data_IF_170282202944
#
_entry.id   IF_170282202944
#
_cell.length_a   1.000
_cell.length_b   1.000
_cell.length_c   1.000
_cell.angle_alpha   90.00
_cell.angle_beta   90.00
_cell.angle_gamma   90.00
#
_symmetry.space_group_name_H-M   'P 1'
#
loop_
_entity.id
_entity.type
_entity.pdbx_description
1 polymer ?
#
# COMPACT_ATOMS: atom_id res chain seq x y z
N UNK A 1 1.08 19.12 -37.07
CA UNK A 1 -0.48 19.10 -37.50
C UNK A 1 -1.14 19.24 -35.85
N UNK A 2 -1.14 18.22 -35.53
CA UNK A 2 -2.23 17.93 -34.33
C UNK A 2 -1.94 19.48 -33.69
N UNK A 3 -1.20 20.02 -33.37
CA UNK A 3 -1.46 20.99 -31.94
C UNK A 3 -1.29 22.39 -32.76
N UNK A 4 -1.18 22.18 -34.10
CA UNK A 4 -1.91 23.42 -34.78
C UNK A 4 -3.61 22.90 -34.51
N UNK A 5 -4.10 22.29 -35.01
CA UNK A 5 -5.29 22.10 -34.79
C UNK A 5 -6.48 22.40 -33.46
N UNK A 6 -5.71 22.00 -31.64
CA UNK A 6 -5.96 22.43 -31.40
C UNK A 6 -5.96 23.51 -30.95
N UNK A 7 -4.53 24.16 -31.46
CA UNK A 7 -4.50 26.14 -31.42
C UNK A 7 -5.90 27.01 -31.93
N UNK A 8 -6.34 26.23 -33.13
CA UNK A 8 -7.41 27.18 -34.05
C UNK A 8 -8.29 26.61 -33.43
N UNK A 9 -8.61 25.40 -32.97
CA UNK A 9 -10.37 25.20 -32.48
C UNK A 9 -10.50 25.33 -30.60
N UNK A 10 -9.29 26.41 -30.30
CA UNK A 10 -9.11 26.36 -29.38
C UNK A 10 -9.58 25.52 -28.18
N UNK A 11 -8.97 24.41 -28.29
CA UNK A 11 -9.20 23.61 -27.09
C UNK A 11 -7.85 23.17 -26.30
N UNK A 12 -8.03 23.18 -25.64
CA UNK A 12 -6.51 23.22 -24.47
C UNK A 12 -6.73 21.44 -23.84
N UNK A 13 -5.49 20.66 -24.51
CA UNK A 13 -5.76 19.22 -24.18
C UNK A 13 -5.31 18.71 -22.89
N UNK A 14 -4.29 20.12 -22.26
CA UNK A 14 -4.36 19.91 -20.90
C UNK A 14 -5.57 19.87 -19.54
N UNK A 15 -6.66 20.33 -20.04
CA UNK A 15 -7.69 20.80 -18.93
C UNK A 15 -8.50 19.31 -19.36
N UNK A 16 -8.30 18.05 -19.75
CA UNK A 16 -8.89 17.04 -19.90
C UNK A 16 -8.08 16.15 -18.51
N UNK A 17 -7.03 16.18 -19.21
CA UNK A 17 -6.01 15.52 -17.68
C UNK A 17 -5.95 16.36 -16.39
N UNK A 18 -5.89 17.55 -16.53
CA UNK A 18 -5.70 18.28 -14.66
C UNK A 18 -6.61 17.48 -14.38
N UNK A 19 -7.81 17.45 -14.48
CA UNK A 19 -9.12 16.79 -13.63
C UNK A 19 -8.31 15.33 -13.06
N UNK A 20 -8.07 14.43 -14.04
CA UNK A 20 -7.09 13.10 -13.59
C UNK A 20 -5.97 13.29 -12.85
N UNK A 21 -5.81 14.26 -12.58
CA UNK A 21 -4.49 14.64 -11.51
C UNK A 21 -5.07 14.88 -10.09
N UNK A 22 -5.98 15.02 -9.97
CA UNK A 22 -7.21 15.98 -8.55
C UNK A 22 -6.77 14.50 -7.83
N UNK A 23 -6.95 13.36 -7.96
CA UNK A 23 -6.72 11.59 -7.04
C UNK A 23 -5.00 12.51 -6.05
N UNK A 24 -4.64 12.24 -7.34
CA UNK A 24 -2.99 12.38 -6.28
C UNK A 24 -2.87 12.94 -5.74
N UNK A 25 -2.71 14.28 -5.19
CA UNK A 25 -2.46 14.60 -3.63
C UNK A 25 -3.56 13.90 -2.34
N UNK A 26 -4.50 13.62 -3.13
CA UNK A 26 -4.96 12.89 -1.95
C UNK A 26 -4.51 11.04 -1.57
N UNK A 27 -4.20 10.37 -2.76
CA UNK A 27 -3.55 9.28 -2.49
C UNK A 27 -2.12 9.00 -2.34
N UNK A 28 -1.18 10.23 -2.29
CA UNK A 28 -0.38 10.87 -1.63
C UNK A 28 -0.14 10.47 0.00
N UNK A 29 -1.37 12.04 0.20
CA UNK A 29 -1.33 12.09 1.55
C UNK A 29 -1.99 10.49 2.33
N UNK A 30 -3.14 9.67 1.83
CA UNK A 30 -3.13 8.56 2.29
C UNK A 30 -2.36 7.75 2.54
N UNK A 31 -1.46 7.48 1.24
CA UNK A 31 -0.30 6.86 1.68
C UNK A 31 0.96 7.12 2.84
N UNK A 32 0.63 8.44 2.88
CA UNK A 32 2.03 8.50 4.02
C UNK A 32 0.95 8.53 5.52
N UNK A 33 0.10 8.18 5.38
CA UNK A 33 -1.30 8.16 6.94
C UNK A 33 -0.88 6.31 6.85
N UNK A 34 -0.84 6.15 5.67
CA UNK A 34 -0.98 4.08 5.98
C UNK A 34 0.32 3.79 6.57
N UNK A 35 1.50 4.33 5.85
CA UNK A 35 3.03 3.86 6.00
C UNK A 35 3.55 4.33 7.22
N UNK A 36 2.51 5.68 7.83
CA UNK A 36 3.23 5.74 9.39
C UNK A 36 1.72 5.36 10.42
N UNK A 37 1.11 4.37 10.49
CA UNK A 37 0.40 4.44 11.56
C UNK A 37 0.25 5.34 13.19
N UNK A 38 1.55 4.94 13.84
CA UNK A 38 2.27 5.29 15.18
C UNK A 38 1.72 7.08 15.00
N UNK A 39 2.85 7.74 13.97
CA UNK A 39 2.75 9.19 14.25
C UNK A 39 1.69 9.99 13.32
N UNK A 40 0.88 9.02 12.20
CA UNK A 40 -0.11 9.83 11.25
C UNK A 40 -1.10 9.30 11.59
N UNK A 41 -1.65 8.30 11.84
CA UNK A 41 -3.15 8.00 12.56
C UNK A 41 -3.64 8.01 14.18
N UNK A 42 -2.50 7.84 14.94
CA UNK A 42 -2.70 7.72 16.31
C UNK A 42 -2.08 9.09 16.70
N UNK A 43 -1.43 10.35 15.92
CA UNK A 43 -0.32 11.27 16.44
C UNK A 43 0.19 10.80 17.54
N UNK A 44 1.07 9.63 18.05
CA UNK A 44 1.96 9.25 18.87
C UNK A 44 3.27 9.97 18.60
N UNK A 45 3.95 10.66 18.90
CA UNK A 45 5.37 11.35 19.12
C UNK A 45 6.52 10.75 18.76
N UNK A 46 7.89 11.40 18.17
CA UNK A 46 8.33 10.72 17.67
C UNK A 46 9.19 9.85 18.76
N UNK A 47 9.34 10.57 20.20
CA UNK A 47 9.65 10.02 21.15
C UNK A 47 9.42 8.81 21.55
N UNK A 48 7.96 8.54 21.49
CA UNK A 48 7.32 7.42 21.29
C UNK A 48 7.31 6.30 21.08
N UNK A 49 7.48 6.70 19.39
CA UNK A 49 7.74 5.69 18.54
C UNK A 49 9.49 5.29 18.86
N UNK A 50 10.29 5.84 19.56
CA UNK A 50 11.67 6.11 19.59
C UNK A 50 12.14 4.82 20.59
N UNK A 51 11.00 5.01 21.94
CA UNK A 51 11.09 4.31 23.18
C UNK A 51 10.46 2.96 22.54
N UNK A 52 9.46 2.39 21.47
CA UNK A 52 9.21 1.99 21.74
C UNK A 52 10.03 0.62 20.55
N UNK A 53 10.92 1.65 19.71
CA UNK A 53 11.29 0.81 19.04
C UNK A 53 12.78 0.25 20.04
N UNK A 54 13.22 0.91 20.83
CA UNK A 54 14.50 0.43 21.86
C UNK A 54 13.86 -0.37 22.47
N UNK A 55 12.80 -0.37 23.15
CA UNK A 55 11.98 -1.82 23.86
C UNK A 55 12.28 -2.49 23.18
N UNK A 56 11.86 -2.84 21.92
CA UNK A 56 11.76 -3.79 20.89
C UNK A 56 12.82 -4.60 20.26
N UNK A 57 14.00 -3.95 20.77
CA UNK A 57 15.01 -4.36 20.00
C UNK A 57 15.95 -4.82 21.20
N UNK A 58 15.38 -4.60 22.75
CA UNK A 58 16.13 -4.85 23.80
C UNK A 58 15.43 -6.09 24.12
N UNK A 59 14.33 -6.67 23.70
CA UNK A 59 13.52 -7.67 23.80
C UNK A 59 13.66 -8.82 22.80
N UNK A 60 14.81 -8.55 22.06
CA UNK A 60 14.81 -9.05 20.23
C UNK A 60 13.92 -9.21 19.36
N UNK A 61 12.70 -8.50 20.01
CA UNK A 61 11.58 -8.93 18.95
C UNK A 61 11.70 -8.17 17.11
N UNK A 62 12.90 -6.95 17.31
CA UNK A 62 12.53 -5.68 16.35
C UNK A 62 14.68 -6.02 16.09
N UNK A 63 14.57 -6.34 14.66
CA UNK A 63 15.99 -5.83 14.64
C UNK A 63 16.02 -4.59 13.35
N UNK A 64 16.83 -3.42 13.63
CA UNK A 64 17.17 -2.42 12.82
C UNK A 64 17.49 -3.00 11.55
N UNK A 65 17.07 -2.60 10.36
CA UNK A 65 17.14 -2.80 9.24
C UNK A 65 18.60 -1.71 8.70
N UNK A 66 19.62 -2.52 8.35
CA UNK A 66 20.91 -2.02 7.58
C UNK A 66 20.45 -0.24 6.78
N UNK A 67 19.65 -0.94 5.63
CA UNK A 67 18.62 0.34 4.99
C UNK A 67 17.46 0.99 5.88
N UNK A 68 17.04 2.03 5.76
CA UNK A 68 16.07 2.80 6.01
C UNK A 68 14.89 2.31 5.35
N UNK A 69 14.01 1.74 5.55
CA UNK A 69 12.70 1.38 4.81
C UNK A 69 11.87 2.08 5.18
N UNK A 70 11.12 2.11 4.93
CA UNK A 70 9.88 2.82 5.02
C UNK A 70 8.58 2.75 5.96
N UNK A 71 8.61 1.15 6.42
CA UNK A 71 7.86 0.02 6.87
C UNK A 71 7.71 0.31 8.49
N UNK A 72 9.33 0.73 9.01
CA UNK A 72 9.49 1.06 10.39
C UNK A 72 8.11 0.61 11.37
N UNK A 73 7.06 1.96 11.17
CA UNK A 73 6.03 2.21 12.21
C UNK A 73 4.81 1.37 11.63
N UNK A 74 5.05 0.45 10.74
CA UNK A 74 4.13 -0.99 10.57
C UNK A 74 4.41 -1.97 11.24
N UNK A 75 5.48 -2.31 11.07
CA UNK A 75 6.33 -3.36 11.77
C UNK A 75 6.00 -2.65 13.28
N UNK A 76 6.71 -2.31 13.84
CA UNK A 76 6.30 -1.48 14.89
C UNK A 76 5.04 -1.77 15.71
N UNK A 77 4.13 -1.31 14.90
CA UNK A 77 2.68 -1.39 15.25
C UNK A 77 2.29 -3.05 15.00
N UNK A 78 2.74 -4.21 14.36
CA UNK A 78 2.30 -5.14 14.40
C UNK A 78 2.88 -5.75 15.52
N UNK A 79 4.31 -5.79 15.94
CA UNK A 79 4.60 -5.97 17.36
C UNK A 79 4.09 -5.60 18.28
N UNK A 80 3.56 -4.19 18.59
CA UNK A 80 2.91 -4.01 19.11
C UNK A 80 1.32 -4.32 19.52
N UNK A 81 1.14 -4.87 18.70
CA UNK A 81 -0.50 -5.79 18.20
C UNK A 81 -0.23 -7.21 18.98
N UNK A 82 1.26 -8.05 18.21
CA UNK A 82 1.38 -9.06 18.94
C UNK A 82 1.67 -9.64 20.66
N UNK A 83 2.06 -8.37 20.97
CA UNK A 83 3.27 -8.31 22.28
C UNK A 83 2.06 -7.25 23.06
N UNK A 84 0.82 -6.94 22.98
CA UNK A 84 0.57 -6.02 23.92
C UNK A 84 -0.22 -5.70 25.23
N UNK A 85 0.17 -6.52 25.67
CA UNK A 85 -0.26 -6.71 27.47
C UNK A 85 1.08 -6.51 28.12
N UNK A 86 2.71 -7.35 27.06
CA UNK A 86 3.51 -6.67 27.71
C UNK A 86 3.86 -5.35 27.35
N UNK A 87 3.71 -4.72 26.37
CA UNK A 87 4.23 -3.42 25.94
C UNK A 87 3.44 -2.33 26.77
N UNK A 88 1.86 -2.71 26.87
CA UNK A 88 1.13 -2.07 28.06
C UNK A 88 2.02 -1.62 29.57
N UNK A 89 2.17 -3.26 29.95
CA UNK A 89 2.54 -3.48 31.41
C UNK A 89 4.25 -2.14 31.40
N UNK A 90 5.02 -2.75 30.11
CA UNK A 90 6.55 -2.26 30.65
C UNK A 90 6.40 -0.63 30.08
N UNK A 91 5.61 -0.01 29.52
CA UNK A 91 5.66 1.51 29.22
C UNK A 91 4.81 2.20 29.44
N UNK A 92 4.09 1.76 30.84
CA UNK A 92 2.52 2.05 31.34
C UNK A 92 3.09 3.94 31.39
N UNK A 93 2.34 4.63 31.05
CA UNK A 93 2.28 6.32 31.25
C UNK A 93 3.59 7.17 30.52
N UNK A 94 4.03 5.93 29.34
CA UNK A 94 4.78 6.82 28.54
C UNK A 94 4.75 6.09 27.25
N UNK A 95 3.48 5.85 26.85
CA UNK A 95 3.15 5.65 25.35
C UNK A 95 1.77 5.79 25.47
N UNK A 96 1.41 6.90 26.38
CA UNK A 96 0.00 7.88 25.44
C UNK A 96 -0.31 8.30 24.53
N UNK A 97 -1.85 7.67 24.06
CA UNK A 97 -2.33 7.39 22.46
C UNK A 97 -2.12 6.01 21.73
N UNK A 98 -1.26 5.53 22.34
CA UNK A 98 -1.09 4.23 21.17
C UNK A 98 -2.35 3.42 21.77
N UNK A 99 -2.47 2.79 20.00
CA UNK A 99 -4.07 2.22 20.11
C UNK A 99 -3.31 0.64 19.77
N UNK A 100 -3.83 -0.45 20.23
CA UNK A 100 -3.73 -2.05 19.45
C UNK A 100 -4.70 -1.86 18.04
N UNK A 101 -3.58 -2.06 17.21
CA UNK A 101 -4.49 -2.05 15.70
C UNK A 101 -4.08 -3.49 14.87
N UNK A 102 -4.77 -4.21 14.87
CA UNK A 102 -4.93 -5.74 14.39
C UNK A 102 -4.62 -5.18 12.76
N UNK A 103 -3.63 -5.46 11.84
CA UNK A 103 -3.40 -5.57 10.85
C UNK A 103 -4.19 -7.16 9.60
N UNK A 104 -4.61 -8.22 10.56
CA UNK A 104 -4.91 -9.39 9.94
C UNK A 104 -6.61 -9.38 9.64
N UNK A 105 -6.51 -9.21 8.29
CA UNK A 105 -8.04 -9.10 7.44
C UNK A 105 -8.44 -10.78 6.26
N UNK A 106 -9.07 -11.16 6.81
CA UNK A 106 -9.38 -12.69 6.21
C UNK A 106 -8.55 -13.73 6.40
N UNK A 107 -7.84 -13.56 7.98
CA UNK A 107 -6.55 -14.36 8.16
C UNK A 107 -5.40 -14.37 7.47
N UNK A 108 -4.99 -12.94 6.62
CA UNK A 108 -4.07 -12.31 5.99
C UNK A 108 -3.29 -11.25 6.80
N UNK A 109 -2.23 -11.23 7.12
CA UNK A 109 -1.42 -10.24 7.94
C UNK A 109 -1.18 -8.69 6.95
N UNK A 110 -2.36 -7.86 6.52
CA UNK A 110 -1.49 -6.61 5.56
C UNK A 110 -0.32 -5.85 6.05
N UNK A 111 0.30 -6.20 7.24
CA UNK A 111 1.39 -5.68 7.36
C UNK A 111 2.45 -5.91 7.13
N UNK A 112 2.55 -6.85 6.64
CA UNK A 112 3.31 -7.95 6.33
C UNK A 112 3.69 -7.66 4.71
N UNK A 113 5.01 -7.44 4.40
CA UNK A 113 5.71 -7.42 3.09
C UNK A 113 5.52 -8.69 2.16
N UNK A 114 4.40 -9.11 0.74
CA UNK A 114 5.01 -9.82 0.33
C UNK A 114 6.11 -10.76 -0.17
N UNK A 115 6.74 -11.88 0.18
CA UNK A 115 8.48 -11.99 -0.24
C UNK A 115 7.88 -12.78 -1.71
N UNK A 116 8.59 -11.99 -2.82
CA UNK A 116 8.98 -12.86 -4.06
C UNK A 116 9.91 -14.05 -3.54
N UNK A 117 10.25 -14.72 -2.64
CA UNK A 117 11.06 -15.94 -2.42
C UNK A 117 9.86 -16.96 -1.68
N UNK A 118 8.60 -16.83 -1.34
CA UNK A 118 7.95 -17.30 -0.60
C UNK A 118 8.06 -19.00 -1.07
N UNK A 119 8.14 -19.20 -2.17
CA UNK A 119 8.15 -20.73 -2.81
C UNK A 119 9.30 -21.46 -1.62
N UNK A 120 10.55 -20.93 -1.34
CA UNK A 120 11.74 -21.42 -0.67
C UNK A 120 11.66 -20.91 0.59
N UNK A 121 10.75 -20.24 0.94
CA UNK A 121 11.34 -20.12 2.93
C UNK A 121 10.16 -20.61 3.28
N UNK A 122 8.81 -20.64 2.64
CA UNK A 122 7.38 -20.92 3.65
C UNK A 122 7.52 -22.57 3.64
N UNK A 123 6.87 -22.69 5.05
CA UNK A 123 6.85 -24.14 5.45
C UNK A 123 5.43 -24.78 4.71
N UNK A 124 5.94 -25.75 3.78
CA UNK A 124 4.78 -26.14 3.27
C UNK A 124 3.97 -27.19 4.23
N UNK A 125 4.55 -27.78 5.05
CA UNK A 125 3.49 -28.84 6.07
C UNK A 125 2.66 -28.11 6.75
N UNK A 126 2.70 -26.76 7.32
CA UNK A 126 1.71 -26.17 8.35
C UNK A 126 1.12 -25.00 7.73
N UNK A 127 -0.33 -25.69 7.34
CA UNK A 127 -1.48 -24.96 6.28
C UNK A 127 -1.89 -23.29 7.38
N UNK A 128 -1.14 -23.34 8.78
CA UNK A 128 -0.93 -21.96 9.04
C UNK A 128 -0.10 -20.45 8.55
N UNK A 129 1.17 -21.24 7.83
CA UNK A 129 1.84 -20.81 7.44
C UNK A 129 2.02 -20.31 6.27
N UNK A 130 1.34 -21.19 5.13
CA UNK A 130 1.11 -20.96 4.16
C UNK A 130 -0.01 -20.45 3.41
N UNK A 131 -0.62 -20.82 4.10
CA UNK A 131 -2.07 -20.14 3.75
C UNK A 131 -1.87 -18.41 3.73
N UNK A 132 -1.53 -17.94 4.73
CA UNK A 132 -1.31 -16.08 4.73
C UNK A 132 -0.69 -15.58 3.78
N UNK A 133 0.72 -16.34 3.33
CA UNK A 133 1.81 -16.00 2.76
C UNK A 133 0.94 -16.27 0.92
N UNK A 134 0.49 -17.58 0.98
CA UNK A 134 0.06 -17.51 -0.51
C UNK A 134 -1.10 -16.48 -0.27
N UNK A 135 -2.07 -15.92 0.68
CA UNK A 135 -2.97 -15.01 0.04
C UNK A 135 -2.50 -13.74 -0.09
N UNK A 136 -0.90 -13.03 0.60
CA UNK A 136 -0.55 -12.06 0.46
C UNK A 136 0.13 -12.21 -1.01
N UNK A 137 0.65 -12.99 -1.33
CA UNK A 137 1.61 -13.03 -2.95
C UNK A 137 0.10 -13.20 -3.82
N UNK A 138 -1.17 -13.68 -3.80
CA UNK A 138 -2.17 -13.62 -4.62
C UNK A 138 -2.87 -12.35 -5.04
N UNK A 139 -2.91 -11.34 -4.06
CA UNK A 139 -3.49 -9.96 -3.84
C UNK A 139 -2.84 -9.11 -5.30
N UNK A 140 -1.59 -9.23 -5.63
CA UNK A 140 -1.60 -8.03 -6.70
C UNK A 140 -1.79 -8.77 -8.16
N UNK A 141 -1.83 -10.21 -7.80
CA UNK A 141 -2.73 -10.62 -9.35
C UNK A 141 -4.30 -10.72 -9.48
N UNK A 142 -4.64 -10.75 -8.62
CA UNK A 142 -6.24 -10.63 -8.63
C UNK A 142 -6.38 -9.51 -8.58
N UNK A 143 -5.90 -8.26 -7.78
CA UNK A 143 -5.60 -6.82 -8.50
C UNK A 143 -5.45 -6.71 -9.84
N UNK A 144 -5.12 -7.45 -10.39
CA UNK A 144 -4.44 -7.33 -11.60
C UNK A 144 -5.41 -7.71 -12.93
N UNK A 145 -5.62 -8.90 -12.24
CA UNK A 145 -7.25 -9.46 -13.05
C UNK A 145 -8.22 -9.25 -12.93
N UNK A 146 -8.71 -8.23 -11.60
CA UNK A 146 -9.86 -7.09 -11.99
C UNK A 146 -9.55 -6.05 -12.81
N UNK A 147 -8.41 -5.67 -12.54
CA UNK A 147 -7.69 -4.42 -13.69
C UNK A 147 -8.51 -4.57 -14.96
N UNK A 148 -7.79 -6.10 -15.16
CA UNK A 148 -7.90 -5.52 -16.53
C UNK A 148 -9.69 -6.81 -17.05
N UNK A 149 -10.08 -6.97 -16.49
CA UNK A 149 -11.90 -7.37 -16.43
C UNK A 149 -12.26 -6.10 -16.69
N UNK A 150 -12.30 -5.14 -15.80
CA UNK A 150 -12.79 -3.93 -15.67
C UNK A 150 -12.61 -3.22 -17.14
N UNK A 151 -10.97 -3.20 -17.16
CA UNK A 151 -10.89 -2.43 -19.09
C UNK A 151 -11.67 -3.53 -20.17
N UNK A 152 -11.75 -4.53 -19.82
CA UNK A 152 -12.20 -5.24 -20.86
C UNK A 152 -13.76 -4.75 -21.36
N UNK A 153 -14.30 -4.51 -19.69
CA UNK A 153 -16.10 -4.49 -19.44
C UNK A 153 -16.32 -3.28 -20.31
N UNK A 154 -14.99 -2.02 -19.72
CA UNK A 154 -15.46 -1.00 -20.11
C UNK A 154 -15.52 -0.89 -21.54
N UNK A 155 -14.33 -1.31 -22.36
CA UNK A 155 -14.16 -1.50 -23.76
C UNK A 155 -15.12 -2.11 -24.84
N UNK A 156 -15.99 -3.09 -24.19
CA UNK A 156 -17.03 -3.63 -24.96
C UNK A 156 -18.22 -2.52 -24.16
N UNK A 157 -18.70 -2.02 -23.19
CA UNK A 157 -19.78 -0.76 -23.11
C UNK A 157 -19.29 0.29 -23.92
N UNK A 158 -17.97 0.98 -24.48
CA UNK A 158 -17.64 2.08 -25.25
C UNK A 158 -16.68 1.81 -26.65
N UNK A 159 -17.65 0.84 -27.37
CA UNK A 159 -16.42 0.42 -28.33
C UNK A 159 -16.04 1.81 -29.89
N UNK A 160 -16.56 2.83 -29.19
CA UNK A 160 -16.02 3.90 -29.75
C UNK A 160 -14.49 4.42 -29.46
N UNK A 161 -14.17 4.36 -28.84
CA UNK A 161 -12.88 4.53 -28.07
C UNK A 161 -11.80 3.85 -28.92
N UNK A 162 -12.08 2.04 -29.55
CA UNK A 162 -11.46 1.36 -30.11
C UNK A 162 -11.71 1.65 -31.58
N UNK A 163 -12.39 2.58 -32.06
CA UNK A 163 -12.30 2.49 -33.60
C UNK A 163 -11.54 4.16 -33.57
N UNK A 164 -11.39 4.72 -32.06
CA UNK A 164 -10.37 6.41 -32.39
C UNK A 164 -9.11 5.94 -32.16
N UNK A 165 -8.94 5.08 -31.34
CA UNK A 165 -7.48 4.47 -30.88
C UNK A 165 -6.94 3.44 -32.24
N UNK A 166 -7.50 2.62 -33.03
CA UNK A 166 -7.17 2.47 -34.28
C UNK A 166 -6.64 3.50 -35.56
N UNK A 167 -8.07 4.13 -35.44
CA UNK A 167 -7.56 5.76 -36.02
C UNK A 167 -6.52 6.18 -35.78
N UNK A 168 -5.81 6.63 -35.22
CA UNK A 168 -4.93 7.38 -34.34
C UNK A 168 -3.78 6.56 -34.40
N UNK A 169 -3.64 5.24 -34.17
CA UNK A 169 -2.43 4.52 -34.41
C UNK A 169 -2.02 4.13 -36.24
N UNK A 170 -3.61 4.30 -37.16
CA UNK A 170 -3.34 4.29 -38.68
C UNK A 170 -2.98 5.79 -39.01
N UNK A 171 -3.11 7.00 -38.20
CA UNK A 171 -2.60 8.28 -39.01
C UNK A 171 -1.07 8.28 -38.72
N UNK A 172 -0.49 7.69 -37.93
CA UNK A 172 1.19 8.04 -37.31
C UNK A 172 1.80 6.81 -38.56
N UNK A 173 1.35 6.10 -39.25
CA UNK A 173 1.96 5.21 -40.17
C UNK A 173 1.58 5.78 -41.44
#
# INVERSE_FOLDING_TARGET
EMQKLYSEEGINPMSGCLWSLIPFPILIALYSVIRRPLTRMMFVTQEVVDTLQNFFVEQGWYIIPEKADGYVEITLAEITHTHWDEVQSALAGKIDGLMNIDFTFLGVNLGQQPEWNFFSHTDWSDPSVWGPALGLFLIPFISAGLSWLSMKISNMANPVNDAQAAASMKSMN
#
